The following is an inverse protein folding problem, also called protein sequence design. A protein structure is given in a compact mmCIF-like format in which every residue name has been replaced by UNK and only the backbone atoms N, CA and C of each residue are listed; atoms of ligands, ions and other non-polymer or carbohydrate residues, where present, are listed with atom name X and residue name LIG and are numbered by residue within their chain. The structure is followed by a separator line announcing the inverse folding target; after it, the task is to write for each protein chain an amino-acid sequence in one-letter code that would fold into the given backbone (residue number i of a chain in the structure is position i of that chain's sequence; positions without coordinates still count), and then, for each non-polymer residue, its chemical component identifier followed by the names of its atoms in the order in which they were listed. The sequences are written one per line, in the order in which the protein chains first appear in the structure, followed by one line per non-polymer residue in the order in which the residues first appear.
data_IF_593804421743
#
_entry.id   IF_593804421743
#
_cell.length_a   1.000
_cell.length_b   1.000
_cell.length_c   1.000
_cell.angle_alpha   90.00
_cell.angle_beta   90.00
_cell.angle_gamma   90.00
#
_symmetry.space_group_name_H-M   'P 1'
#
loop_
_entity.id
_entity.type
_entity.pdbx_description
1 polymer ?
#
# COMPACT_ATOMS: atom_id res chain seq x y z
N UNK A 1 -21.07 70.10 -27.47
CA UNK A 1 -21.66 68.59 -27.69
C UNK A 1 -20.71 67.92 -28.26
N UNK A 2 -19.56 68.50 -29.52
CA UNK A 2 -18.44 67.67 -30.13
C UNK A 2 -17.69 67.05 -28.88
N UNK A 3 -16.93 67.86 -27.89
CA UNK A 3 -15.92 66.85 -27.09
C UNK A 3 -16.31 65.97 -26.24
N UNK A 4 -17.82 66.22 -26.03
CA UNK A 4 -18.33 64.98 -24.90
C UNK A 4 -18.33 63.21 -25.69
N UNK A 5 -18.45 63.71 -26.66
CA UNK A 5 -18.55 61.94 -27.74
C UNK A 5 -17.84 61.53 -27.95
N UNK A 6 -16.18 62.55 -28.13
CA UNK A 6 -14.95 61.94 -28.05
C UNK A 6 -14.41 61.11 -27.15
N UNK A 7 -14.58 61.99 -26.03
CA UNK A 7 -14.57 61.32 -24.97
C UNK A 7 -14.47 60.15 -24.64
N UNK A 8 -16.33 59.74 -24.95
CA UNK A 8 -16.61 58.64 -25.06
C UNK A 8 -16.34 57.35 -25.94
N UNK A 9 -16.12 58.00 -27.02
CA UNK A 9 -15.55 56.64 -28.01
C UNK A 9 -14.03 56.74 -27.36
N UNK A 10 -13.03 57.35 -26.62
CA UNK A 10 -11.90 56.88 -26.26
C UNK A 10 -11.97 56.27 -25.22
N UNK A 11 -12.71 56.59 -24.26
CA UNK A 11 -13.12 55.14 -22.92
C UNK A 11 -13.53 54.40 -23.06
N UNK A 12 -14.80 54.09 -24.38
CA UNK A 12 -15.13 52.71 -24.72
C UNK A 12 -13.66 52.23 -25.54
N UNK A 13 -12.91 52.74 -26.55
CA UNK A 13 -12.00 52.38 -26.89
C UNK A 13 -10.89 51.64 -25.89
N UNK A 14 -10.52 52.57 -24.94
CA UNK A 14 -10.13 51.97 -23.82
C UNK A 14 -9.97 51.09 -22.76
N UNK A 15 -11.45 50.97 -22.85
CA UNK A 15 -11.64 49.51 -21.96
C UNK A 15 -11.97 48.59 -23.09
N UNK A 16 -12.26 48.28 -24.08
CA UNK A 16 -12.49 47.44 -25.39
C UNK A 16 -11.12 47.26 -25.49
N UNK A 17 -9.92 47.56 -25.40
CA UNK A 17 -8.59 47.12 -25.25
C UNK A 17 -7.85 46.73 -24.10
N UNK A 18 -7.90 47.13 -23.19
CA UNK A 18 -8.13 46.48 -22.10
C UNK A 18 -8.83 45.43 -21.85
N UNK A 19 -10.14 45.20 -21.80
CA UNK A 19 -10.37 43.57 -21.85
C UNK A 19 -9.89 42.71 -22.38
N UNK A 20 -10.23 43.37 -24.04
CA UNK A 20 -9.04 42.29 -24.74
C UNK A 20 -7.87 41.85 -24.46
N UNK A 21 -7.00 42.74 -23.66
CA UNK A 21 -5.58 42.27 -23.19
C UNK A 21 -5.73 41.26 -21.65
N UNK A 22 -6.63 41.83 -20.94
CA UNK A 22 -7.17 40.73 -20.23
C UNK A 22 -7.22 39.18 -20.37
N UNK A 23 -8.27 39.60 -20.96
CA UNK A 23 -8.60 38.01 -22.12
C UNK A 23 -7.87 37.53 -22.46
N UNK A 24 -6.78 37.97 -23.54
CA UNK A 24 -5.46 37.20 -23.47
C UNK A 24 -5.07 36.96 -22.04
N UNK A 25 -4.72 37.70 -22.06
CA UNK A 25 -3.64 37.30 -20.69
C UNK A 25 -4.42 36.07 -19.42
N UNK A 26 -5.43 36.07 -19.53
CA UNK A 26 -6.32 35.22 -18.48
C UNK A 26 -6.30 34.04 -19.51
N UNK A 27 -5.98 33.82 -20.85
CA UNK A 27 -5.95 32.40 -21.59
C UNK A 27 -4.74 32.00 -21.76
N UNK A 28 -3.98 33.02 -21.59
CA UNK A 28 -2.40 32.20 -21.38
C UNK A 28 -2.10 31.95 -20.49
N UNK A 29 -2.72 32.64 -19.25
CA UNK A 29 -2.70 31.70 -17.82
C UNK A 29 -3.27 30.53 -17.53
N UNK A 30 -4.47 30.36 -18.47
CA UNK A 30 -4.96 29.42 -17.94
C UNK A 30 -4.44 28.03 -19.43
N UNK A 31 -3.67 28.66 -19.98
CA UNK A 31 -3.04 27.29 -20.85
C UNK A 31 -1.42 27.16 -20.44
N UNK A 32 -1.18 27.96 -19.66
CA UNK A 32 -0.05 27.72 -19.03
C UNK A 32 0.10 26.57 -17.57
N UNK A 33 -1.17 26.83 -16.62
CA UNK A 33 -1.42 26.01 -15.74
C UNK A 33 -2.19 24.80 -16.21
N UNK A 34 -2.55 24.90 -17.55
CA UNK A 34 -3.09 23.28 -18.07
C UNK A 34 -1.96 22.59 -18.51
N UNK A 35 -0.96 23.09 -18.95
CA UNK A 35 0.11 22.20 -19.45
C UNK A 35 1.25 21.84 -17.92
N UNK A 36 1.11 22.77 -16.91
CA UNK A 36 2.17 22.19 -15.70
C UNK A 36 0.86 21.04 -15.25
N UNK A 37 -0.61 21.36 -15.19
CA UNK A 37 -1.02 19.93 -14.38
C UNK A 37 -0.57 19.03 -14.99
N UNK A 38 -0.53 19.14 -16.91
CA UNK A 38 -0.32 17.97 -17.15
C UNK A 38 1.01 17.34 -17.30
N UNK A 39 1.74 18.14 -17.53
CA UNK A 39 3.73 17.99 -16.77
C UNK A 39 3.53 17.03 -15.24
N UNK A 40 2.56 17.76 -14.45
CA UNK A 40 3.09 17.12 -12.77
C UNK A 40 2.14 15.37 -12.99
N UNK A 41 0.92 15.43 -13.85
CA UNK A 41 0.35 14.04 -14.02
C UNK A 41 1.57 13.14 -14.98
N UNK A 42 1.93 13.56 -15.61
CA UNK A 42 2.86 13.00 -16.39
C UNK A 42 4.41 12.38 -15.83
N UNK A 43 4.59 13.11 -14.76
CA UNK A 43 5.52 12.78 -13.81
C UNK A 43 5.40 11.86 -12.55
N UNK A 44 3.72 12.32 -11.86
CA UNK A 44 3.21 11.19 -11.29
C UNK A 44 3.43 9.61 -11.71
N UNK A 45 2.16 9.95 -13.01
CA UNK A 45 2.74 8.36 -13.75
C UNK A 45 3.09 7.80 -13.99
N UNK A 46 4.74 8.19 -14.47
CA UNK A 46 6.31 7.74 -14.16
C UNK A 46 6.62 7.04 -13.37
N UNK A 47 5.89 7.91 -11.96
CA UNK A 47 6.86 7.33 -10.67
C UNK A 47 5.61 6.28 -10.48
N UNK A 48 4.64 5.78 -10.82
CA UNK A 48 3.61 5.01 -10.72
C UNK A 48 4.32 3.68 -11.17
N UNK A 49 4.59 3.86 -12.60
CA UNK A 49 4.78 2.81 -13.55
C UNK A 49 6.14 2.04 -12.74
N UNK A 50 7.17 3.07 -12.31
CA UNK A 50 8.58 2.57 -11.63
C UNK A 50 8.37 1.66 -10.43
N UNK A 51 6.90 2.66 -9.66
CA UNK A 51 6.41 1.69 -8.52
C UNK A 51 6.45 0.22 -8.61
N UNK A 52 5.12 0.21 -9.78
CA UNK A 52 4.41 -1.16 -10.05
C UNK A 52 5.26 -2.19 -10.19
N UNK A 53 7.10 -1.57 -11.36
CA UNK A 53 7.68 -2.89 -11.64
C UNK A 53 8.88 -3.24 -11.05
N UNK A 54 8.25 -2.83 -9.55
CA UNK A 54 8.86 -3.26 -8.23
C UNK A 54 8.27 -4.27 -7.58
N UNK A 55 7.18 -4.53 -8.15
CA UNK A 55 6.13 -5.58 -7.53
C UNK A 55 6.58 -6.58 -8.64
N UNK A 56 6.38 -8.31 -7.20
CA UNK A 56 6.41 -9.37 -8.22
C UNK A 56 5.44 -9.52 -9.31
N UNK A 57 6.06 -9.88 -10.69
CA UNK A 57 5.31 -9.85 -12.06
C UNK A 57 4.88 -11.33 -11.83
N UNK A 58 5.42 -12.23 -11.51
CA UNK A 58 5.33 -13.70 -11.39
C UNK A 58 4.49 -13.79 -9.70
N UNK A 59 3.64 -14.72 -9.28
CA UNK A 59 3.35 -15.05 -7.69
C UNK A 59 4.48 -16.56 -7.91
N UNK A 60 5.05 -16.73 -6.97
CA UNK A 60 5.61 -17.95 -6.24
C UNK A 60 4.76 -19.21 -6.95
N UNK A 61 4.94 -20.14 -7.37
CA UNK A 61 4.75 -21.47 -7.63
C UNK A 61 5.19 -22.85 -7.52
N UNK A 62 4.85 -23.25 -5.78
CA UNK A 62 5.41 -24.34 -5.60
C UNK A 62 4.23 -25.78 -5.07
N UNK A 63 5.32 -26.65 -5.20
CA UNK A 63 4.15 -28.07 -4.57
C UNK A 63 3.73 -27.82 -3.50
N UNK A 64 4.11 -26.98 -2.34
CA UNK A 64 4.13 -27.19 -0.78
C UNK A 64 3.10 -26.03 -0.85
N UNK A 65 2.86 -24.61 -1.16
CA UNK A 65 1.84 -23.41 -0.92
C UNK A 65 1.33 -22.67 -2.48
N UNK A 66 0.41 -22.35 -1.80
CA UNK A 66 -0.35 -21.11 -2.86
C UNK A 66 -0.06 -20.34 -1.97
N UNK A 67 0.42 -19.27 -3.07
CA UNK A 67 1.07 -17.64 -2.52
C UNK A 67 0.26 -16.66 -3.23
N UNK A 68 -0.25 -16.10 -3.63
CA UNK A 68 -0.54 -14.76 -3.64
C UNK A 68 -0.75 -13.22 -3.42
N UNK A 69 0.01 -12.61 -3.62
CA UNK A 69 -0.27 -11.23 -3.35
C UNK A 69 -1.17 -10.57 -4.03
N UNK A 70 -2.08 -8.84 -3.50
CA UNK A 70 -2.66 -8.31 -4.70
C UNK A 70 -2.10 -6.42 -3.36
N UNK A 71 -2.82 -6.21 -4.26
CA UNK A 71 -2.55 -4.47 -4.48
C UNK A 71 -3.51 -3.59 -5.49
N UNK A 72 -4.06 -2.83 -4.37
CA UNK A 72 -5.27 -1.36 -5.33
C UNK A 72 -4.47 -0.07 -4.23
N UNK A 73 -4.10 0.48 -5.15
CA UNK A 73 -3.60 1.88 -5.02
C UNK A 73 -4.88 2.66 -4.95
N UNK A 74 -4.84 3.35 -3.61
CA UNK A 74 -5.44 4.68 -3.39
C UNK A 74 -5.67 6.07 -4.08
N UNK A 75 -4.09 6.24 -4.41
CA UNK A 75 -3.32 7.37 -5.24
C UNK A 75 -2.69 7.11 -6.47
N UNK A 76 -2.02 7.97 -7.07
CA UNK A 76 -1.36 7.69 -8.30
C UNK A 76 0.11 6.85 -7.89
N UNK A 77 0.44 7.10 -6.89
CA UNK A 77 1.95 6.03 -6.03
C UNK A 77 1.06 6.00 -4.68
N UNK A 78 1.65 4.84 -4.12
CA UNK A 78 1.00 4.08 -3.10
C UNK A 78 2.23 3.67 -2.28
N UNK A 79 1.84 4.06 -0.92
CA UNK A 79 3.01 3.76 0.39
C UNK A 79 2.47 2.00 0.57
N UNK A 80 1.97 1.51 0.19
CA UNK A 80 1.69 -0.23 0.30
C UNK A 80 2.65 -1.00 -0.94
N UNK A 81 3.36 -2.07 -0.41
CA UNK A 81 3.64 -3.04 -1.29
C UNK A 81 3.74 -4.47 -0.83
N UNK A 82 3.79 -5.50 -1.87
CA UNK A 82 3.91 -6.61 -1.24
C UNK A 82 5.39 -7.61 -1.91
N UNK A 83 5.49 -8.50 -1.67
CA UNK A 83 7.15 -9.12 -2.42
C UNK A 83 7.24 -10.88 -1.46
N UNK A 84 7.39 -11.55 -2.61
CA UNK A 84 7.59 -13.12 -2.09
C UNK A 84 9.59 -12.96 -2.99
N UNK A 85 10.00 -13.37 -1.83
CA UNK A 85 11.47 -14.12 -1.89
C UNK A 85 11.80 -15.18 -1.82
N UNK A 86 12.55 -15.54 -2.42
CA UNK A 86 13.18 -17.13 -2.44
C UNK A 86 14.42 -16.87 -1.84
N UNK A 87 15.04 -17.36 -0.93
CA UNK A 87 16.37 -18.06 -0.08
C UNK A 87 17.00 -18.94 -0.92
N UNK A 88 18.45 -18.94 -0.68
CA UNK A 88 19.14 -19.77 -1.08
C UNK A 88 19.34 -21.12 -0.83
N UNK A 89 18.58 -21.33 0.53
CA UNK A 89 17.95 -22.61 0.95
C UNK A 89 16.86 -23.33 0.53
N UNK A 90 15.67 -22.65 -0.46
CA UNK A 90 14.95 -22.72 -1.22
C UNK A 90 13.40 -22.47 -0.41
N UNK A 91 13.41 -21.86 0.77
CA UNK A 91 12.39 -21.36 1.75
C UNK A 91 12.31 -20.05 1.02
N UNK A 92 10.74 -19.85 1.45
CA UNK A 92 10.28 -18.69 0.81
C UNK A 92 10.19 -17.43 1.92
N UNK A 93 10.23 -16.12 2.27
CA UNK A 93 9.61 -14.95 2.33
C UNK A 93 8.49 -14.17 1.51
N UNK A 94 7.69 -14.14 2.64
CA UNK A 94 6.70 -13.00 2.17
C UNK A 94 6.60 -11.58 2.92
N UNK A 95 6.60 -10.64 2.15
CA UNK A 95 6.51 -9.29 2.80
C UNK A 95 5.47 -9.04 2.46
N UNK A 96 5.02 -7.95 4.00
CA UNK A 96 3.61 -7.04 3.28
C UNK A 96 4.32 -5.75 4.23
N UNK A 97 3.95 -4.61 3.17
CA UNK A 97 4.47 -2.92 4.20
C UNK A 97 3.79 -1.95 3.61
N UNK A 98 3.40 -1.24 4.36
CA UNK A 98 2.35 0.04 4.30
C UNK A 98 3.48 1.10 5.14
N UNK A 99 4.09 2.48 3.81
CA UNK A 99 4.66 3.40 4.41
C UNK A 99 4.23 4.66 4.64
N UNK A 100 4.03 4.66 5.97
CA UNK A 100 3.27 6.02 6.32
C UNK A 100 2.94 7.92 5.68
N UNK A 101 1.58 7.81 5.27
CA UNK A 101 1.39 8.98 4.48
C UNK A 101 1.59 8.32 3.05
N UNK A 102 0.89 8.84 1.91
CA UNK A 102 1.09 8.96 0.59
C UNK A 102 1.19 9.71 -0.58
N UNK A 103 1.57 9.34 -1.53
CA UNK A 103 2.45 9.31 -2.74
C UNK A 103 3.66 9.41 -2.90
N UNK A 104 4.58 10.22 -3.61
CA UNK A 104 5.63 10.32 -3.86
C UNK A 104 6.82 10.20 -2.21
N UNK A 105 6.19 10.78 -1.80
CA UNK A 105 7.23 10.09 -0.59
C UNK A 105 7.21 9.11 0.34
N UNK A 106 5.93 8.71 0.40
CA UNK A 106 6.05 7.05 1.01
C UNK A 106 6.31 6.09 0.15
N UNK A 107 6.11 6.70 -1.23
CA UNK A 107 6.71 5.48 -2.38
C UNK A 107 8.22 5.12 -2.87
N UNK A 108 8.71 6.77 -2.17
CA UNK A 108 10.10 6.47 -2.13
C UNK A 108 10.76 5.72 -0.77
N UNK A 109 10.00 5.77 0.66
CA UNK A 109 9.98 5.10 1.33
C UNK A 109 10.27 3.36 0.89
N UNK A 110 9.34 3.32 0.35
CA UNK A 110 9.12 1.91 -0.32
C UNK A 110 9.92 1.24 -1.37
N UNK A 111 10.56 2.36 -2.40
CA UNK A 111 11.94 1.76 -3.22
C UNK A 111 13.18 1.63 -2.09
N UNK A 112 13.38 2.52 -1.14
CA UNK A 112 14.35 2.24 -0.09
C UNK A 112 14.44 1.14 0.89
N UNK A 113 12.82 0.57 1.00
CA UNK A 113 12.89 0.04 2.11
C UNK A 113 13.13 -1.93 1.06
N UNK A 114 12.41 -1.75 0.12
CA UNK A 114 12.69 -3.25 -0.90
C UNK A 114 13.36 -3.20 -1.05
N UNK A 115 15.14 -1.74 -1.53
CA UNK A 115 16.42 -2.08 -2.26
C UNK A 115 16.72 -2.77 -0.91
N UNK A 116 16.48 -2.55 0.20
CA UNK A 116 17.21 -2.63 1.36
C UNK A 116 16.73 -4.53 1.55
N UNK A 117 15.60 -4.77 1.66
CA UNK A 117 15.24 -6.10 1.84
C UNK A 117 15.99 -6.83 0.75
N UNK A 118 16.13 -6.68 -0.88
CA UNK A 118 16.81 -7.55 -1.42
C UNK A 118 18.85 -7.84 -0.64
N UNK A 119 19.39 -7.12 0.12
CA UNK A 119 20.72 -7.52 0.27
C UNK A 119 20.38 -8.24 1.70
N UNK A 120 18.92 -8.36 2.85
CA UNK A 120 18.82 -8.76 3.57
C UNK A 120 17.84 -9.97 4.22
N UNK A 121 17.57 -10.65 2.52
CA UNK A 121 16.72 -11.72 2.16
C UNK A 121 17.27 -12.91 3.17
N UNK A 122 18.76 -13.25 3.40
CA UNK A 122 19.25 -14.31 4.41
C UNK A 122 18.96 -14.53 5.27
N UNK A 123 18.61 -12.90 6.06
CA UNK A 123 18.51 -12.83 7.37
C UNK A 123 17.13 -13.54 8.07
N UNK A 124 16.94 -14.04 9.37
CA UNK A 124 16.23 -14.11 10.12
C UNK A 124 15.18 -13.08 10.50
N UNK A 125 13.74 -12.86 10.25
CA UNK A 125 12.69 -12.00 10.28
C UNK A 125 13.17 -10.46 11.23
N UNK A 126 13.53 -11.32 12.14
CA UNK A 126 14.22 -9.97 13.72
C UNK A 126 14.90 -9.53 12.90
N UNK A 127 16.26 -9.75 12.73
CA UNK A 127 17.57 -9.02 12.46
C UNK A 127 17.61 -8.78 10.89
N UNK A 128 16.50 -9.43 10.20
CA UNK A 128 15.86 -8.31 8.88
C UNK A 128 15.00 -7.31 9.28
N UNK A 129 14.13 -6.83 10.10
CA UNK A 129 13.63 -5.75 10.88
C UNK A 129 14.89 -4.57 11.48
N UNK A 130 15.35 -5.55 12.05
CA UNK A 130 16.40 -4.74 12.76
C UNK A 130 17.70 -3.64 12.10
N UNK A 131 17.67 -4.13 10.91
CA UNK A 131 18.65 -3.98 9.53
C UNK A 131 17.83 -2.84 9.40
N UNK A 132 16.75 -3.04 9.02
CA UNK A 132 15.71 -2.36 7.80
C UNK A 132 15.34 -0.76 8.91
N UNK A 133 15.46 -1.45 10.16
CA UNK A 133 14.73 0.38 11.06
C UNK A 133 16.31 0.81 11.25
N UNK A 134 17.35 0.63 11.50
CA UNK A 134 18.69 1.36 11.43
C UNK A 134 19.00 1.79 10.12
N UNK A 135 18.81 0.98 8.88
CA UNK A 135 18.83 1.70 7.67
C UNK A 135 18.06 2.95 7.31
N UNK A 136 16.41 2.82 7.93
CA UNK A 136 15.44 4.12 7.09
C UNK A 136 16.12 4.95 8.30
N UNK A 137 16.86 5.04 9.77
CA UNK A 137 17.09 6.01 10.67
C UNK A 137 18.09 6.64 9.85
N UNK A 138 19.16 6.18 9.51
CA UNK A 138 20.07 6.49 8.83
C UNK A 138 19.94 7.48 7.20
N UNK A 139 18.85 7.52 7.22
CA UNK A 139 18.13 7.95 5.49
C UNK A 139 17.98 9.21 6.12
N UNK A 140 17.45 9.45 7.00
CA UNK A 140 17.07 10.69 7.81
C UNK A 140 15.41 11.35 6.71
N UNK A 141 14.47 9.96 6.56
CA UNK A 141 13.49 10.55 5.56
C UNK A 141 12.29 10.78 6.22
N UNK A 142 12.71 11.69 7.50
CA UNK A 142 11.36 12.76 8.46
C UNK A 142 10.75 12.33 9.12
N UNK A 143 9.34 12.33 9.07
CA UNK A 143 8.38 11.37 9.70
C UNK A 143 7.97 10.28 9.46
N UNK A 144 8.45 9.89 8.12
CA UNK A 144 8.09 9.42 7.47
C UNK A 144 8.55 7.99 8.16
N UNK A 145 7.59 6.75 8.13
CA UNK A 145 8.28 5.65 8.53
C UNK A 145 7.85 4.35 7.97
N UNK A 146 7.88 3.19 7.93
CA UNK A 146 7.85 1.53 7.44
C UNK A 146 7.02 0.76 8.56
N UNK A 147 5.63 0.96 8.16
CA UNK A 147 4.80 -0.53 8.88
C UNK A 147 5.41 -1.69 8.04
N UNK A 148 5.90 -2.89 8.98
CA UNK A 148 5.87 -3.96 7.72
C UNK A 148 5.85 -5.38 8.21
N UNK A 149 5.39 -6.61 8.20
CA UNK A 149 4.75 -7.67 8.06
C UNK A 149 5.80 -8.20 7.17
N UNK A 150 6.50 -9.64 7.77
CA UNK A 150 7.57 -10.66 7.34
C UNK A 150 7.29 -11.61 7.66
N UNK A 151 7.24 -12.98 6.93
CA UNK A 151 6.78 -14.15 7.01
C UNK A 151 7.64 -14.90 6.48
N UNK A 152 8.91 -15.33 7.13
CA UNK A 152 9.79 -16.73 6.88
C UNK A 152 9.37 -18.29 6.68
N UNK A 153 8.68 -18.57 5.87
CA UNK A 153 7.99 -19.81 5.26
C UNK A 153 9.51 -20.87 5.58
N UNK A 154 8.82 -21.38 6.71
CA UNK A 154 9.32 -22.82 6.75
C UNK A 154 8.59 -24.49 5.97
N UNK A 155 9.09 -25.15 7.05
CA UNK A 155 8.48 -26.85 6.33
C UNK A 155 7.22 -26.90 6.95
N UNK A 156 7.59 -26.84 8.54
CA UNK A 156 6.50 -27.62 9.32
C UNK A 156 5.65 -25.92 10.38
N UNK A 157 6.37 -24.83 9.86
CA UNK A 157 6.02 -23.50 10.61
C UNK A 157 6.30 -22.25 9.71
N UNK A 158 5.93 -21.25 10.08
CA UNK A 158 6.23 -19.68 9.59
C UNK A 158 6.77 -18.70 10.63
N UNK A 159 7.91 -18.58 10.36
CA UNK A 159 8.57 -16.97 11.47
C UNK A 159 7.81 -15.92 11.19
N UNK A 160 6.99 -15.27 11.87
CA UNK A 160 6.07 -14.13 11.78
C UNK A 160 7.18 -12.86 12.51
N UNK A 161 7.21 -12.47 12.10
CA UNK A 161 7.60 -10.99 12.98
C UNK A 161 7.24 -9.17 12.02
N UNK A 162 6.94 -8.43 12.86
CA UNK A 162 5.94 -7.36 12.47
C UNK A 162 6.90 -6.18 13.29
N UNK A 163 6.64 -5.14 12.19
CA UNK A 163 6.61 -3.66 12.83
C UNK A 163 5.67 -2.71 12.20
N UNK A 164 4.79 -2.08 13.34
CA UNK A 164 3.37 -1.20 13.10
C UNK A 164 2.45 -1.80 12.17
N UNK A 165 2.56 -2.80 11.66
CA UNK A 165 1.42 -3.35 11.23
C UNK A 165 -0.03 -3.85 11.57
N UNK A 166 -1.23 -3.94 10.97
CA UNK A 166 -2.18 -4.54 11.51
C UNK A 166 -1.73 -5.97 11.69
N UNK A 167 -2.46 -6.86 12.60
CA UNK A 167 -2.82 -8.91 13.10
C UNK A 167 -2.88 -9.26 11.85
N UNK A 168 -1.83 -10.07 11.82
CA UNK A 168 -2.11 -10.88 10.63
C UNK A 168 -2.59 -12.12 10.97
N UNK A 169 -3.46 -12.94 9.67
CA UNK A 169 -4.95 -13.60 10.18
C UNK A 169 -4.14 -15.54 10.33
N UNK A 170 -4.47 -16.54 10.86
CA UNK A 170 -3.45 -17.59 10.97
C UNK A 170 -4.84 -18.62 11.15
N UNK A 171 -5.29 -19.12 9.96
CA UNK A 171 -6.47 -20.48 9.73
C UNK A 171 -5.73 -22.00 10.09
N UNK A 172 -5.92 -22.64 11.25
CA UNK A 172 -6.04 -24.44 11.50
C UNK A 172 -6.61 -24.67 10.39
N UNK A 173 -6.31 -25.91 9.90
CA UNK A 173 -7.05 -26.64 9.33
C UNK A 173 -7.18 -27.64 10.03
N UNK A 174 -6.60 -27.91 11.04
CA UNK A 174 -6.40 -29.33 11.76
C UNK A 174 -7.29 -28.54 13.02
N UNK A 175 -7.37 -27.20 13.31
CA UNK A 175 -8.83 -26.83 14.43
C UNK A 175 -10.00 -26.54 14.03
N UNK A 176 -9.73 -26.05 12.72
CA UNK A 176 -10.86 -25.19 11.98
C UNK A 176 -10.96 -23.70 12.54
N UNK A 177 -10.47 -23.46 13.40
CA UNK A 177 -10.08 -21.95 14.01
C UNK A 177 -9.07 -20.78 13.40
N UNK A 178 -9.73 -19.41 13.18
CA UNK A 178 -8.84 -18.26 12.76
C UNK A 178 -8.25 -17.64 13.89
N UNK A 179 -7.03 -17.42 14.20
CA UNK A 179 -6.75 -16.63 15.46
C UNK A 179 -5.92 -15.20 14.87
N UNK A 180 -6.02 -14.25 15.45
CA UNK A 180 -4.78 -13.21 15.07
C UNK A 180 -3.57 -13.12 15.51
N UNK A 181 -2.77 -12.72 15.06
CA UNK A 181 -1.27 -13.03 14.92
C UNK A 181 -0.86 -11.24 15.27
N UNK A 182 -0.50 -11.21 16.80
CA UNK A 182 0.06 -9.83 16.93
C UNK A 182 1.31 -9.75 18.11
N UNK A 183 2.70 -9.37 16.76
CA UNK A 183 3.46 -8.99 17.48
C UNK A 183 4.13 -7.25 17.11
N UNK A 184 3.37 -6.95 18.35
CA UNK A 184 3.58 -5.52 18.68
C UNK A 184 4.70 -5.15 18.23
N UNK A 185 5.29 -4.16 17.67
CA UNK A 185 6.34 -3.62 17.87
C UNK A 185 6.00 -1.86 16.75
N UNK A 186 7.11 -0.92 16.92
CA UNK A 186 6.83 0.35 16.46
C UNK A 186 6.79 0.49 14.93
N UNK A 187 6.84 1.20 14.21
CA UNK A 187 7.37 1.38 12.90
C UNK A 187 8.60 1.36 12.32
N UNK A 188 9.08 0.68 11.63
CA UNK A 188 10.92 1.29 10.86
C UNK A 188 10.90 2.39 11.07
N UNK A 189 11.91 2.82 11.24
CA UNK A 189 12.08 4.34 11.42
C UNK A 189 11.64 5.36 12.27
N UNK A 190 11.22 4.75 13.05
CA UNK A 190 10.88 5.09 14.49
C UNK A 190 11.47 5.64 15.43
N UNK A 191 12.52 4.40 15.79
CA UNK A 191 13.34 5.01 17.51
C UNK A 191 14.77 3.76 17.23
N UNK A 192 15.66 4.34 17.55
CA UNK A 192 16.84 3.52 17.26
C UNK A 192 16.83 1.97 18.36
N UNK A 193 16.30 1.86 19.19
CA UNK A 193 16.12 1.22 20.44
C UNK A 193 14.48 0.28 20.10
N UNK A 194 14.11 0.30 18.94
CA UNK A 194 12.53 -0.49 18.68
C UNK A 194 13.34 -2.17 19.17
N UNK A 195 12.49 -2.77 19.70
CA UNK A 195 12.28 -4.06 19.96
C UNK A 195 11.49 -5.09 18.96
N UNK A 196 12.14 -5.66 18.37
CA UNK A 196 11.16 -6.94 17.23
C UNK A 196 10.58 -8.02 18.00
N UNK A 197 9.95 -8.72 18.16
CA UNK A 197 9.79 -9.78 17.98
C UNK A 197 9.66 -10.79 17.08
N UNK A 198 9.46 -12.31 17.23
CA UNK A 198 9.36 -12.97 16.22
C UNK A 198 8.46 -13.95 16.91
N UNK A 199 7.61 -14.27 15.95
CA UNK A 199 6.16 -15.47 16.41
C UNK A 199 6.68 -17.04 15.65
N UNK A 200 6.70 -18.14 16.38
CA UNK A 200 6.29 -19.44 15.43
C UNK A 200 5.14 -19.63 14.88
N UNK A 201 4.22 -19.51 13.89
CA UNK A 201 3.08 -19.96 13.35
C UNK A 201 2.93 -21.41 13.41
N UNK A 202 2.74 -22.47 13.58
CA UNK A 202 2.39 -24.10 12.92
C UNK A 202 1.54 -23.76 11.51
N UNK A 203 2.26 -24.37 10.54
CA UNK A 203 2.04 -24.62 9.50
C UNK A 203 2.32 -25.55 8.84
N UNK A 204 1.81 -26.60 9.20
CA UNK A 204 2.31 -27.88 8.57
C UNK A 204 1.26 -28.85 8.19
N UNK A 205 -0.25 -28.39 8.30
CA UNK A 205 -1.85 -29.05 7.61
C UNK A 205 -1.85 -28.66 6.33
N UNK A 206 -2.31 -29.66 5.78
CA UNK A 206 -3.08 -28.88 4.30
C UNK A 206 -4.50 -28.12 5.10
N UNK A 207 -4.48 -27.16 4.06
CA UNK A 207 -5.38 -26.09 3.98
C UNK A 207 -4.79 -24.86 5.08
N UNK A 208 -4.01 -25.32 5.88
CA UNK A 208 -3.37 -23.79 7.42
C UNK A 208 -3.03 -22.44 5.91
N UNK A 209 -3.37 -21.44 6.63
CA UNK A 209 -3.51 -20.36 5.58
C UNK A 209 -3.34 -19.19 6.75
N UNK A 210 -2.26 -18.40 6.57
CA UNK A 210 -1.63 -16.96 6.89
C UNK A 210 -2.28 -15.93 5.53
N UNK A 211 -2.58 -14.97 6.38
CA UNK A 211 -2.74 -13.54 5.57
C UNK A 211 -1.81 -12.60 6.02
N UNK A 212 -1.49 -11.64 5.36
CA UNK A 212 -1.37 -10.52 6.31
C UNK A 212 -2.11 -9.35 4.59
N UNK A 213 -1.68 -7.95 5.92
CA UNK A 213 -2.69 -6.90 5.39
C UNK A 213 -2.01 -6.00 5.62
N UNK A 214 -2.53 -4.77 4.83
CA UNK A 214 -2.61 -3.07 4.86
C UNK A 214 -3.68 -2.90 5.75
N UNK A 215 -3.69 -1.99 6.15
CA UNK A 215 -5.30 -1.30 7.30
C UNK A 215 -6.29 -0.70 5.98
N UNK A 216 -6.09 -0.48 4.90
CA UNK A 216 -6.54 -0.07 3.68
C UNK A 216 -8.12 -1.00 3.48
N UNK A 217 -8.37 -2.02 3.61
CA UNK A 217 -9.42 -3.05 4.17
C UNK A 217 -10.31 -2.59 4.94
N UNK A 218 -9.53 -3.21 6.27
CA UNK A 218 -10.54 -2.90 7.60
C UNK A 218 -10.46 -1.04 8.18
N UNK A 219 -9.94 0.02 7.37
CA UNK A 219 -10.28 0.64 7.21
C UNK A 219 -10.90 1.69 5.88
N UNK A 220 -11.34 0.62 5.00
CA UNK A 220 -12.31 1.94 3.93
C UNK A 220 -13.50 2.28 4.29
N UNK A 221 -13.81 3.31 4.37
CA UNK A 221 -15.03 3.64 4.92
C UNK A 221 -16.09 4.47 3.67
N UNK A 222 -17.67 3.82 4.10
CA UNK A 222 -18.31 3.93 3.35
C UNK A 222 -18.60 5.46 3.15
N UNK A 223 -19.96 6.00 2.31
CA UNK A 223 -20.54 7.15 2.42
C UNK A 223 -21.47 7.57 3.59
N UNK A 224 -21.01 6.75 4.44
CA UNK A 224 -21.56 7.24 5.73
C UNK A 224 -20.36 7.64 6.88
N UNK A 225 -19.20 7.45 6.45
CA UNK A 225 -18.01 7.49 6.96
C UNK A 225 -17.83 6.07 8.38
N UNK A 226 -18.58 5.11 7.84
CA UNK A 226 -18.53 4.15 9.01
C UNK A 226 -17.33 3.19 8.16
N UNK A 227 -16.58 2.55 8.54
CA UNK A 227 -15.37 1.41 8.31
C UNK A 227 -15.77 0.08 8.15
N UNK A 228 -15.84 -0.33 6.90
CA UNK A 228 -15.66 -2.15 7.64
C UNK A 228 -15.20 -2.76 8.42
N UNK A 229 -14.42 -2.41 9.43
CA UNK A 229 -14.03 -2.91 10.11
C UNK A 229 -13.14 -3.92 10.28
N UNK A 230 -12.19 -4.67 11.56
CA UNK A 230 -11.43 -5.62 11.44
C UNK A 230 -12.56 -7.08 12.14
N UNK A 231 -13.58 -6.69 12.85
CA UNK A 231 -14.15 -7.81 12.82
C UNK A 231 -15.17 -8.57 11.55
N UNK A 232 -15.76 -7.94 10.93
CA UNK A 232 -16.09 -7.81 9.62
C UNK A 232 -15.05 -8.38 8.56
N UNK A 233 -13.93 -8.22 8.69
CA UNK A 233 -12.82 -8.47 7.93
C UNK A 233 -12.35 -9.88 8.68
N UNK A 234 -12.16 -10.13 9.56
CA UNK A 234 -11.87 -11.44 10.19
C UNK A 234 -13.32 -12.49 9.84
N UNK A 235 -14.14 -12.04 10.06
CA UNK A 235 -15.26 -12.72 9.71
C UNK A 235 -15.94 -13.27 8.02
N UNK A 236 -15.43 -12.31 7.24
CA UNK A 236 -15.13 -12.43 5.50
C UNK A 236 -13.87 -13.52 5.63
N UNK A 237 -12.94 -13.08 6.10
CA UNK A 237 -11.81 -14.46 6.12
C UNK A 237 -11.99 -16.09 6.75
N UNK A 238 -12.83 -15.68 7.60
CA UNK A 238 -13.33 -16.96 8.10
C UNK A 238 -14.35 -17.69 7.54
N UNK A 239 -14.52 -16.95 6.79
CA UNK A 239 -16.00 -17.28 5.77
C UNK A 239 -15.61 -18.28 4.61
N UNK A 240 -14.06 -17.62 3.99
CA UNK A 240 -13.45 -18.00 2.78
C UNK A 240 -12.07 -18.63 3.29
N UNK A 241 -11.82 -19.21 4.28
CA UNK A 241 -10.03 -19.82 4.85
C UNK A 241 -10.33 -21.56 3.93
N UNK A 242 -11.75 -22.26 3.81
CA UNK A 242 -11.16 -22.95 3.33
C UNK A 242 -11.05 -23.48 1.69
N UNK A 243 -11.07 -21.88 0.97
CA UNK A 243 -11.65 -21.62 -0.32
C UNK A 243 -10.14 -21.87 -0.80
N UNK A 244 -9.60 -21.49 -2.33
CA UNK A 244 -8.65 -21.10 -2.86
C UNK A 244 -7.91 -19.93 -2.87
N UNK A 245 -6.87 -19.76 -2.69
CA UNK A 245 -6.11 -18.16 -2.35
C UNK A 245 -6.87 -17.35 -3.28
N UNK A 246 -7.11 -18.04 -4.37
CA UNK A 246 -7.74 -16.42 -5.88
C UNK A 246 -8.88 -16.44 -5.26
N UNK A 247 -10.16 -17.18 -4.47
CA UNK A 247 -11.30 -17.16 -3.97
C UNK A 247 -11.46 -16.41 -2.63
N UNK A 248 -10.48 -16.44 -2.20
CA UNK A 248 -10.31 -15.72 -0.89
C UNK A 248 -9.47 -14.17 -0.98
N UNK A 249 -8.87 -13.74 -1.94
CA UNK A 249 -8.73 -12.57 -2.25
C UNK A 249 -9.83 -11.76 -3.21
N UNK A 250 -10.49 -12.49 -3.74
CA UNK A 250 -11.71 -12.08 -5.00
C UNK A 250 -12.55 -11.78 -3.62
N UNK A 251 -13.00 -12.41 -2.54
CA UNK A 251 -14.02 -12.05 -1.40
C UNK A 251 -13.57 -11.16 -0.91
N UNK A 252 -12.28 -10.91 0.13
CA UNK A 252 -12.04 -9.61 0.22
C UNK A 252 -12.10 -8.28 -0.56
N UNK A 253 -11.26 -8.59 -1.69
CA UNK A 253 -12.09 -7.18 -2.83
C UNK A 253 -13.28 -6.71 -2.85
N UNK A 254 -14.10 -7.99 -3.31
CA UNK A 254 -15.42 -7.68 -3.05
C UNK A 254 -16.07 -7.55 -1.69
N UNK A 255 -15.85 -7.73 -0.77
CA UNK A 255 -16.66 -6.78 1.06
C UNK A 255 -15.74 -5.22 0.79
N UNK A 256 -14.87 -5.06 -0.46
CA UNK A 256 -14.30 -3.57 0.06
C UNK A 256 -15.25 -2.90 -0.91
N UNK A 257 -15.34 -3.42 -2.01
CA UNK A 257 -16.06 -2.91 -3.11
C UNK A 257 -17.76 -2.47 -2.61
N UNK A 258 -18.48 -3.94 -2.02
CA UNK A 258 -20.02 -3.58 -1.79
C UNK A 258 -20.20 -2.34 -0.73
N UNK A 259 -18.61 -2.69 0.19
CA UNK A 259 -18.91 -1.91 1.47
C UNK A 259 -18.79 -0.06 1.00
N UNK A 260 -17.69 0.22 -0.56
CA UNK A 260 -17.79 1.09 -1.13
C UNK A 260 -19.07 1.33 -1.53
N UNK A 261 -19.88 0.54 -2.47
CA UNK A 261 -21.17 0.99 -2.89
C UNK A 261 -20.96 1.61 -4.18
N UNK A 262 -19.67 1.77 -4.66
CA UNK A 262 -19.38 2.71 -5.97
C UNK A 262 -19.59 3.77 -5.78
N UNK A 263 -19.99 4.48 -4.75
CA UNK A 263 -20.13 6.13 -3.76
C UNK A 263 -18.90 6.51 -2.97
N UNK A 264 -18.62 6.00 -2.63
CA UNK A 264 -17.08 6.33 -2.14
C UNK A 264 -15.57 5.71 -2.89
N UNK A 265 -14.79 6.51 -2.56
CA UNK A 265 -13.55 6.36 -3.17
C UNK A 265 -12.61 5.45 -1.94
N UNK A 266 -11.79 4.58 -2.17
CA UNK A 266 -10.72 4.08 -1.58
C UNK A 266 -9.70 4.95 -0.84
N UNK A 267 -9.70 5.24 0.04
CA UNK A 267 -8.74 6.61 0.69
C UNK A 267 -7.67 6.28 1.22
N UNK A 268 -6.91 4.76 1.58
CA UNK A 268 -5.94 4.43 1.61
C UNK A 268 -5.87 3.26 0.65
N UNK A 269 -4.19 2.36 0.53
CA UNK A 269 -3.90 1.49 -0.26
C UNK A 269 -4.56 0.34 0.66
N UNK A 270 -4.98 -0.61 -0.73
CA UNK A 270 -5.02 -2.17 0.15
C UNK A 270 -4.65 -2.87 -0.42
N UNK A 271 -3.74 -3.37 0.25
CA UNK A 271 -2.64 -4.99 0.24
C UNK A 271 -2.92 -6.16 0.76
N UNK A 272 -3.04 -7.19 0.22
CA UNK A 272 -3.20 -9.04 0.67
C UNK A 272 -1.65 -9.47 0.36
N UNK A 273 -1.49 -10.13 1.26
CA UNK A 273 -0.66 -11.26 0.86
C UNK A 273 -1.02 -12.41 1.63
N UNK A 274 -1.81 -13.59 0.68
CA UNK A 274 -1.74 -14.56 1.00
C UNK A 274 -1.12 -15.96 0.55
N UNK A 275 -1.02 -16.84 2.17
CA UNK A 275 -0.50 -17.93 1.54
C UNK A 275 -1.29 -19.03 2.25
N UNK A 276 -1.03 -20.24 1.29
CA UNK A 276 -1.98 -21.01 2.02
C UNK A 276 -1.38 -22.89 1.37
N UNK A 277 -0.96 -23.72 2.62
CA UNK A 277 -0.60 -24.94 2.05
C UNK A 277 -1.67 -26.19 1.87
N UNK A 278 -0.59 -26.41 0.65
CA UNK A 278 -1.54 -27.56 -0.24
C UNK A 278 -1.44 -29.04 -0.20
#
# INVERSE_FOLDING_TARGET
AVPFWGSLFLLIGFSSVTYINYRKKSKEAQELREAEIARQQAEMEEAREFQQAMLPIEMPSTDEYEMIGFQQTATEVGGDFFDFVQKDDGRWIAICGDATGHGLTSGNVVSITKTAMSALVEEEPVATLDSLNKTLLKMNIGLNRMCLNIANIGKDSIQFSSAGMPPAYHYSAETETLEEILVGALPLGSFPGAIHMMQEVPFKNKGDLLIMMSDGLPEAENINDEMVGYERTEEEIRSLATKSVEEIKNGLVKLCDEWLDGHAELKDDMTFVIIKRK
#
